data_IF_821119746934
#
_entry.id   IF_821119746934
#
_cell.length_a   1.000
_cell.length_b   1.000
_cell.length_c   1.000
_cell.angle_alpha   90.00
_cell.angle_beta   90.00
_cell.angle_gamma   90.00
#
_symmetry.space_group_name_H-M   'P 1'
#
loop_
_entity.id
_entity.type
_entity.pdbx_description
1 polymer ?
#
# COMPACT_ATOMS: atom_id res chain seq x y z
N UNK A 1 30.71 2.41 -12.65
CA UNK A 1 30.70 0.98 -12.30
C UNK A 1 32.18 0.28 -12.04
N UNK A 2 32.98 0.73 -12.84
CA UNK A 2 34.47 0.77 -12.87
C UNK A 2 35.04 0.21 -11.15
N UNK A 3 34.91 0.69 -10.41
CA UNK A 3 35.49 1.15 -9.09
C UNK A 3 34.39 0.33 -8.30
N UNK A 4 33.34 -0.42 -8.45
CA UNK A 4 32.43 -1.17 -7.96
C UNK A 4 32.90 -2.76 -7.63
N UNK A 5 32.84 -3.26 -6.40
CA UNK A 5 33.25 -4.86 -6.77
C UNK A 5 32.37 -5.37 -7.16
N UNK A 6 32.99 -6.68 -7.76
CA UNK A 6 31.87 -7.67 -8.30
C UNK A 6 30.72 -7.78 -7.33
N UNK A 7 31.18 -8.15 -6.21
CA UNK A 7 30.87 -8.77 -5.13
C UNK A 7 29.17 -7.64 -4.79
N UNK A 8 29.48 -6.44 -4.98
CA UNK A 8 28.31 -5.44 -4.55
C UNK A 8 27.50 -5.52 -5.65
N UNK A 9 27.31 -5.99 -7.07
CA UNK A 9 26.79 -5.84 -7.81
C UNK A 9 25.27 -6.98 -8.03
N UNK A 10 24.29 -6.89 -7.61
CA UNK A 10 24.01 -5.89 -8.54
C UNK A 10 23.75 -4.32 -7.89
N UNK A 11 23.63 -4.71 -6.51
CA UNK A 11 23.11 -3.51 -5.04
C UNK A 11 23.88 -2.37 -5.13
N UNK A 12 25.25 -2.03 -5.86
CA UNK A 12 25.97 -0.76 -6.15
C UNK A 12 25.69 -0.10 -7.33
N UNK A 13 24.97 -0.58 -8.12
CA UNK A 13 24.62 -0.14 -9.74
C UNK A 13 23.69 0.85 -9.75
N UNK A 14 23.63 1.90 -9.27
CA UNK A 14 22.48 2.71 -8.95
C UNK A 14 21.68 3.46 -10.67
N UNK A 15 21.93 3.19 -11.65
CA UNK A 15 21.48 3.04 -12.64
C UNK A 15 20.49 1.52 -12.79
N UNK A 16 20.64 0.66 -12.29
CA UNK A 16 19.54 -0.61 -12.18
C UNK A 16 19.10 -0.91 -11.21
N UNK A 17 19.41 -0.04 -9.96
CA UNK A 17 18.33 -0.32 -8.77
C UNK A 17 18.80 1.01 -8.12
N UNK A 18 18.60 2.20 -8.28
CA UNK A 18 18.49 3.59 -7.64
C UNK A 18 17.09 3.27 -6.88
N UNK A 19 17.88 4.35 -5.49
CA UNK A 19 17.16 4.20 -4.44
C UNK A 19 15.83 4.79 -4.39
N UNK A 20 14.80 5.04 -5.54
CA UNK A 20 13.84 5.74 -6.02
C UNK A 20 12.80 4.36 -6.49
N UNK A 21 13.44 3.07 -6.31
CA UNK A 21 12.73 1.76 -6.32
C UNK A 21 11.96 1.43 -5.15
N UNK A 22 12.29 2.37 -3.69
CA UNK A 22 11.95 2.16 -2.23
C UNK A 22 10.64 2.72 -2.46
N UNK A 23 9.92 3.05 -3.76
CA UNK A 23 8.55 3.97 -3.63
C UNK A 23 8.77 5.59 -3.14
N UNK A 24 7.72 5.99 -2.79
CA UNK A 24 7.24 7.85 -2.77
C UNK A 24 7.47 8.26 -0.80
N UNK A 25 7.47 7.26 -0.07
CA UNK A 25 7.79 7.34 1.10
C UNK A 25 8.69 7.35 1.68
N UNK A 26 9.74 6.01 1.36
CA UNK A 26 11.05 5.95 1.87
C UNK A 26 12.05 6.90 0.89
N UNK A 27 11.86 7.12 -0.32
CA UNK A 27 12.38 8.01 -1.56
C UNK A 27 12.62 9.30 -0.96
N UNK A 28 11.37 10.12 0.02
CA UNK A 28 11.01 11.57 0.29
C UNK A 28 11.77 11.40 1.72
N UNK A 29 12.06 10.32 2.47
CA UNK A 29 13.36 10.26 3.67
C UNK A 29 14.90 10.10 2.93
N UNK A 30 15.18 9.09 2.04
CA UNK A 30 16.33 9.28 1.68
C UNK A 30 16.69 10.93 1.06
N UNK A 31 15.59 11.26 0.41
CA UNK A 31 16.09 12.68 0.00
C UNK A 31 16.59 13.84 0.85
N UNK A 32 15.57 13.70 2.23
CA UNK A 32 15.35 14.48 3.61
C UNK A 32 16.81 14.39 4.51
N UNK A 33 17.20 13.14 4.40
CA UNK A 33 18.65 12.46 4.98
C UNK A 33 19.73 12.97 4.41
N UNK A 34 19.67 12.51 3.33
CA UNK A 34 21.26 12.70 2.28
C UNK A 34 21.45 13.68 1.14
N UNK A 35 20.08 14.22 1.32
CA UNK A 35 20.30 15.66 0.32
C UNK A 35 20.15 16.31 0.89
N UNK A 36 18.79 17.04 2.02
CA UNK A 36 18.52 18.28 3.04
C UNK A 36 19.01 18.24 3.75
N UNK A 37 19.28 16.65 4.66
CA UNK A 37 19.91 16.66 5.89
C UNK A 37 21.40 16.42 5.76
N UNK A 38 22.22 16.13 4.63
CA UNK A 38 24.07 16.47 4.71
C UNK A 38 23.70 18.23 4.71
N UNK A 39 23.31 18.97 4.30
CA UNK A 39 23.57 20.45 4.43
C UNK A 39 22.68 21.40 5.97
N UNK A 40 21.96 20.24 5.97
CA UNK A 40 20.79 21.03 7.57
C UNK A 40 20.60 19.65 8.33
N UNK A 41 22.00 19.72 9.29
CA UNK A 41 21.56 18.25 10.38
C UNK A 41 20.17 18.11 11.00
N UNK A 42 19.95 19.61 11.43
CA UNK A 42 18.51 19.53 12.45
C UNK A 42 17.44 18.84 11.07
N UNK A 43 17.28 19.10 9.95
CA UNK A 43 16.22 18.35 9.52
C UNK A 43 16.21 17.02 8.78
N UNK A 44 17.09 16.50 9.59
CA UNK A 44 16.95 14.81 9.26
C UNK A 44 15.70 14.27 9.68
N UNK A 45 15.48 13.21 9.19
CA UNK A 45 14.33 12.10 9.59
C UNK A 45 14.49 11.69 11.69
N UNK A 46 13.72 11.98 12.22
CA UNK A 46 13.73 11.20 13.06
C UNK A 46 12.89 9.97 12.51
N UNK A 47 13.11 8.96 13.78
CA UNK A 47 13.14 7.45 14.06
C UNK A 47 11.28 7.15 13.74
N UNK A 48 10.30 8.00 14.15
CA UNK A 48 9.13 7.42 13.85
C UNK A 48 9.08 7.47 12.88
N UNK A 49 9.66 8.96 12.17
CA UNK A 49 9.83 9.02 10.17
C UNK A 49 9.65 8.23 9.63
N UNK A 50 10.90 7.36 10.31
CA UNK A 50 11.14 6.20 8.99
C UNK A 50 10.35 4.98 9.54
N UNK A 51 10.05 4.48 10.52
CA UNK A 51 9.05 3.78 10.97
C UNK A 51 7.44 3.72 10.24
N UNK A 52 7.23 5.12 10.17
CA UNK A 52 5.92 5.28 9.47
C UNK A 52 5.92 4.95 8.03
N UNK A 53 7.05 5.56 7.17
CA UNK A 53 7.60 5.55 5.72
C UNK A 53 7.57 3.82 5.85
N UNK A 54 8.23 3.48 6.62
CA UNK A 54 8.84 1.61 6.19
C UNK A 54 6.80 0.93 6.22
N UNK A 55 6.27 1.01 7.38
CA UNK A 55 4.90 0.15 7.18
C UNK A 55 4.43 0.71 5.83
N UNK A 56 4.36 2.31 5.53
CA UNK A 56 3.33 2.90 4.33
C UNK A 56 4.22 1.93 2.78
N UNK A 57 5.10 2.13 2.86
CA UNK A 57 5.73 1.39 1.80
C UNK A 57 5.67 -0.19 1.38
N UNK A 58 5.40 -0.83 2.64
CA UNK A 58 5.21 -2.26 3.32
C UNK A 58 4.21 -2.74 2.15
N UNK A 59 3.26 -1.81 2.48
CA UNK A 59 1.40 -1.26 2.04
C UNK A 59 1.44 -1.79 0.60
N UNK A 60 2.55 -0.84 -0.10
CA UNK A 60 2.88 -0.98 -1.71
C UNK A 60 3.18 -1.89 -2.64
N UNK A 61 4.06 -2.79 -1.34
CA UNK A 61 4.17 -3.97 -2.07
C UNK A 61 3.48 -5.14 -3.25
N UNK A 62 3.85 -5.30 -4.22
CA UNK A 62 3.71 -6.58 -5.05
C UNK A 62 4.14 -7.80 -5.34
N UNK A 63 3.39 -8.77 -5.16
CA UNK A 63 4.35 -9.95 -6.07
C UNK A 63 4.46 -9.89 -7.22
N UNK A 64 5.88 -10.03 -7.77
CA UNK A 64 6.22 -10.52 -8.75
C UNK A 64 6.05 -11.48 -9.68
N UNK A 65 5.07 -11.80 -11.02
CA UNK A 65 4.45 -12.38 -11.44
C UNK A 65 5.61 -13.62 -11.96
N UNK A 66 6.73 -12.82 -12.39
CA UNK A 66 8.10 -13.94 -12.24
C UNK A 66 8.41 -14.74 -11.45
N UNK A 67 8.31 -16.11 -11.44
CA UNK A 67 8.22 -17.02 -10.29
C UNK A 67 10.67 -17.01 -10.28
N UNK A 68 11.12 -17.12 -11.40
CA UNK A 68 12.67 -17.01 -10.89
C UNK A 68 12.91 -15.62 -10.89
N UNK A 69 12.22 -14.38 -10.38
CA UNK A 69 12.57 -13.36 -10.07
C UNK A 69 13.33 -13.57 -8.53
N UNK A 70 14.83 -13.13 -8.19
CA UNK A 70 15.08 -13.47 -7.32
C UNK A 70 14.62 -12.57 -5.60
N UNK A 71 14.22 -11.32 -5.90
CA UNK A 71 13.43 -10.47 -5.27
C UNK A 71 12.05 -10.45 -4.79
N UNK A 72 11.13 -11.43 -5.60
CA UNK A 72 10.00 -11.89 -5.31
C UNK A 72 9.23 -10.53 -5.05
N UNK A 73 9.04 -9.85 -4.62
CA UNK A 73 8.33 -8.50 -4.25
C UNK A 73 9.01 -7.32 -4.83
N UNK A 74 8.27 -6.21 -4.94
CA UNK A 74 8.86 -4.96 -5.53
C UNK A 74 7.72 -3.73 -4.97
N UNK A 75 7.93 -2.49 -4.74
CA UNK A 75 7.15 -1.65 -4.21
C UNK A 75 6.72 -1.19 -5.49
N UNK A 76 5.23 -0.89 -5.36
CA UNK A 76 4.53 0.06 -6.46
C UNK A 76 4.83 0.59 -7.22
N UNK A 77 5.19 1.64 -8.48
CA UNK A 77 5.78 3.17 -8.58
C UNK A 77 4.49 3.77 -9.00
N UNK A 78 3.62 3.70 -8.78
CA UNK A 78 1.98 4.23 -9.27
C UNK A 78 2.11 4.30 -10.50
N UNK A 79 3.03 3.91 -11.33
CA UNK A 79 2.71 3.81 -12.99
C UNK A 79 1.85 3.46 -13.75
N UNK A 80 1.08 3.53 -14.77
CA UNK A 80 0.10 3.27 -15.27
C UNK A 80 0.66 1.90 -15.90
N UNK A 81 0.97 1.30 -16.24
CA UNK A 81 1.67 -0.01 -16.73
C UNK A 81 3.19 -0.56 -15.74
N UNK A 82 2.74 -0.82 -14.72
CA UNK A 82 3.88 -1.02 -13.70
C UNK A 82 4.53 -2.44 -14.35
N UNK A 83 5.94 -2.12 -13.69
CA UNK A 83 6.81 -3.45 -13.82
C UNK A 83 7.80 -3.63 -12.53
N UNK A 84 8.42 -5.33 -12.71
CA UNK A 84 9.43 -5.28 -11.39
C UNK A 84 10.33 -4.91 -12.20
N UNK A 85 11.17 -3.38 -10.68
CA UNK A 85 12.11 -2.94 -11.37
C UNK A 85 13.49 -3.79 -11.52
N UNK A 86 13.55 -4.91 -10.75
CA UNK A 86 14.72 -6.17 -10.81
C UNK A 86 14.41 -6.55 -11.94
N UNK A 87 13.21 -7.31 -12.80
CA UNK A 87 13.40 -8.40 -13.89
C UNK A 87 13.09 -7.94 -14.47
N UNK A 88 12.02 -6.95 -14.54
CA UNK A 88 11.75 -5.86 -16.00
C UNK A 88 10.17 -6.81 -16.41
N UNK A 89 9.75 -7.92 -15.67
CA UNK A 89 8.60 -8.30 -15.68
C UNK A 89 7.46 -7.77 -15.99
N UNK A 90 6.43 -7.00 -16.52
CA UNK A 90 5.12 -6.70 -16.66
C UNK A 90 3.93 -6.65 -15.56
N UNK A 91 3.59 -6.41 -14.96
CA UNK A 91 2.22 -6.89 -13.88
C UNK A 91 1.14 -7.21 -15.00
N UNK A 92 0.50 -8.41 -14.74
CA UNK A 92 -0.32 -8.81 -15.37
C UNK A 92 -1.58 -8.05 -14.69
N UNK A 93 -2.95 -8.26 -15.70
CA UNK A 93 -4.31 -7.77 -14.95
C UNK A 93 -4.44 -6.34 -14.54
N UNK A 94 -5.37 -5.48 -13.63
CA UNK A 94 -5.53 -4.47 -13.09
C UNK A 94 -5.17 -4.93 -11.64
N UNK A 95 -4.58 -4.07 -11.49
CA UNK A 95 -4.66 -3.56 -9.96
C UNK A 95 -5.43 -2.00 -8.56
N UNK A 96 -6.26 -3.04 -7.82
CA UNK A 96 -6.68 -2.13 -6.97
C UNK A 96 -5.60 -1.15 -6.56
N UNK A 97 -6.08 0.35 -6.35
CA UNK A 97 -4.77 1.06 -5.68
C UNK A 97 -5.94 1.56 -4.12
N UNK A 98 -5.80 1.44 -3.37
CA UNK A 98 -6.90 2.32 -2.40
C UNK A 98 -5.92 3.70 -1.30
N UNK A 99 -6.54 4.55 -2.12
CA UNK A 99 -6.03 5.80 -1.28
C UNK A 99 -7.05 5.70 0.04
N UNK A 100 -6.35 6.21 1.37
CA UNK A 100 -7.00 6.19 2.48
C UNK A 100 -7.34 7.22 2.90
N UNK A 101 -8.38 7.64 3.10
CA UNK A 101 -9.28 9.30 4.18
C UNK A 101 -9.46 8.66 5.31
N UNK A 102 -9.74 9.98 6.28
CA UNK A 102 -10.36 9.66 7.61
C UNK A 102 -11.37 10.79 7.70
N UNK A 103 -12.26 11.01 8.68
CA UNK A 103 -12.95 11.87 8.59
C UNK A 103 -12.26 12.94 9.89
N UNK A 104 -12.01 14.23 9.34
CA UNK A 104 -11.14 15.10 10.38
C UNK A 104 -12.14 15.40 11.35
N UNK A 105 -13.22 15.69 10.93
CA UNK A 105 -14.47 16.47 11.39
C UNK A 105 -15.86 15.89 10.90
N UNK A 106 -16.93 15.80 11.28
CA UNK A 106 -17.81 15.25 10.99
C UNK A 106 -18.39 16.01 9.18
N UNK A 107 -18.57 14.79 8.25
CA UNK A 107 -18.64 15.23 6.69
C UNK A 107 -17.12 15.57 6.22
N UNK A 108 -16.16 16.03 6.94
CA UNK A 108 -15.05 16.68 6.46
C UNK A 108 -13.94 15.64 6.39
N UNK A 109 -13.61 14.87 5.12
CA UNK A 109 -13.00 14.17 4.93
C UNK A 109 -11.43 14.32 4.27
N UNK A 110 -10.42 13.79 4.39
CA UNK A 110 -9.19 14.52 4.38
C UNK A 110 -8.14 13.15 4.13
N UNK A 111 -7.35 13.35 3.43
CA UNK A 111 -5.76 11.97 2.93
C UNK A 111 -5.47 11.50 3.77
N UNK A 112 -5.05 10.73 4.22
CA UNK A 112 -4.07 10.43 4.71
C UNK A 112 -2.41 10.29 4.10
N UNK A 113 -2.61 10.56 3.12
CA UNK A 113 -1.14 10.20 1.65
C UNK A 113 -0.83 8.50 2.09
N UNK A 114 -1.73 7.70 2.36
CA UNK A 114 -1.43 6.31 2.87
C UNK A 114 -2.28 5.64 1.53
N UNK A 115 -1.52 4.89 1.07
CA UNK A 115 -1.54 3.95 -0.12
C UNK A 115 -1.83 2.55 0.66
N UNK A 116 -2.74 1.57 0.18
CA UNK A 116 -2.56 0.29 0.37
C UNK A 116 -2.70 -0.58 -1.40
N UNK A 117 -2.12 -1.13 -1.55
CA UNK A 117 -1.69 -1.51 -3.07
C UNK A 117 -2.21 -3.09 -3.23
N UNK A 118 -3.53 -3.60 -4.05
CA UNK A 118 -4.13 -4.76 -3.15
C UNK A 118 -3.43 -5.69 -4.45
N UNK A 119 -3.61 -7.00 -4.05
CA UNK A 119 -2.73 -7.98 -5.06
C UNK A 119 -3.94 -9.27 -3.81
N UNK A 120 -3.80 -10.68 -4.81
CA UNK A 120 -4.68 -11.67 -4.86
C UNK A 120 -3.95 -12.11 -3.51
N UNK A 121 -5.05 -12.73 -2.66
CA UNK A 121 -5.18 -13.10 -1.70
C UNK A 121 -4.40 -12.16 -0.49
N UNK A 122 -4.81 -10.98 -0.46
CA UNK A 122 -4.13 -10.34 0.18
C UNK A 122 -4.99 -9.92 1.62
N UNK A 123 -4.87 -10.11 2.49
CA UNK A 123 -5.62 -9.46 4.20
C UNK A 123 -5.79 -8.19 4.24
N UNK A 124 -6.84 -7.90 4.69
CA UNK A 124 -7.12 -6.59 5.50
C UNK A 124 -7.22 -7.13 6.91
N UNK A 125 -6.80 -6.14 7.56
CA UNK A 125 -6.26 -5.79 8.66
C UNK A 125 -6.61 -4.63 9.65
N UNK A 126 -6.78 -4.23 11.06
CA UNK A 126 -7.24 -3.57 11.74
C UNK A 126 -6.47 -2.40 11.32
N UNK A 127 -5.47 -2.16 11.46
CA UNK A 127 -4.70 -0.92 11.26
C UNK A 127 -4.61 -0.50 9.88
N UNK A 128 -5.54 -1.09 8.66
CA UNK A 128 -5.61 -0.74 7.62
C UNK A 128 -6.98 -0.12 7.47
N UNK A 129 -7.90 -0.57 8.14
CA UNK A 129 -9.28 0.19 8.49
C UNK A 129 -9.48 1.26 9.69
N UNK A 130 -8.43 1.57 10.55
CA UNK A 130 -8.72 2.64 11.58
C UNK A 130 -7.28 3.27 11.73
N UNK A 131 -7.45 4.60 11.59
CA UNK A 131 -5.65 4.92 12.09
C UNK A 131 -5.39 5.14 13.21
N UNK A 132 -5.94 4.76 14.06
CA UNK A 132 -5.73 4.85 15.77
C UNK A 132 -5.05 3.55 16.10
N UNK A 133 -5.09 2.57 15.22
CA UNK A 133 -4.09 1.22 15.18
C UNK A 133 -2.89 1.23 14.40
N UNK A 134 -2.01 1.09 15.09
CA UNK A 134 -0.84 0.92 14.42
C UNK A 134 -0.06 -0.38 14.07
N UNK A 135 0.38 -0.56 13.12
CA UNK A 135 1.04 -1.96 13.00
C UNK A 135 2.82 -1.92 13.21
N UNK A 136 2.65 -1.87 14.92
CA UNK A 136 3.92 -2.01 15.35
C UNK A 136 3.59 -3.79 16.88
N UNK A 137 4.58 -3.40 17.58
CA UNK A 137 4.93 -4.37 18.56
C UNK A 137 3.54 -3.91 19.74
N UNK A 138 3.24 -3.17 19.81
CA UNK A 138 2.05 -2.33 21.35
C UNK A 138 0.37 -3.37 20.33
N UNK A 139 0.20 -4.35 19.01
CA UNK A 139 -0.88 -4.56 18.66
C UNK A 139 -1.07 -5.45 19.46
N UNK A 140 -2.56 -5.82 19.77
CA UNK A 140 -3.35 -6.63 20.91
C UNK A 140 -2.99 -8.16 19.94
N UNK A 141 -3.61 -9.30 20.68
CA UNK A 141 -3.69 -10.60 19.88
C UNK A 141 -5.10 -10.50 18.66
N UNK A 142 -6.05 -9.61 18.92
CA UNK A 142 -7.14 -9.03 18.05
C UNK A 142 -7.16 -8.49 17.18
N UNK A 143 -6.26 -7.60 17.13
CA UNK A 143 -5.71 -6.29 15.95
C UNK A 143 -4.88 -7.41 14.82
N UNK A 144 -4.64 -8.52 15.33
CA UNK A 144 -3.70 -9.64 14.57
C UNK A 144 -4.60 -10.71 13.32
N UNK A 145 -5.83 -10.30 14.01
CA UNK A 145 -6.38 -11.43 13.17
C UNK A 145 -7.29 -10.43 11.69
N UNK A 146 -6.82 -11.04 10.79
CA UNK A 146 -7.80 -10.45 9.55
C UNK A 146 -8.89 -10.31 9.89
N UNK A 147 -9.65 -9.32 9.32
CA UNK A 147 -10.87 -8.82 9.21
C UNK A 147 -11.71 -8.62 7.96
N UNK A 148 -10.70 -8.79 6.95
CA UNK A 148 -11.37 -9.09 5.27
C UNK A 148 -10.12 -9.59 4.53
N UNK A 149 -10.11 -10.02 3.35
CA UNK A 149 -9.33 -10.12 2.35
C UNK A 149 -9.96 -9.74 1.13
N UNK A 150 -8.73 -9.72 0.02
CA UNK A 150 -9.00 -8.88 -1.50
C UNK A 150 -8.34 -10.56 -2.03
N UNK A 151 -9.78 -10.60 -3.09
CA UNK A 151 -9.27 -11.66 -3.91
C UNK A 151 -9.70 -11.12 -5.06
N UNK A 152 -9.16 -11.66 -6.48
CA UNK A 152 -9.50 -11.76 -7.69
C UNK A 152 -10.15 -12.77 -8.26
N UNK A 153 -11.59 -12.96 -8.50
CA UNK A 153 -12.36 -14.31 -8.10
C UNK A 153 -13.35 -13.96 -9.63
N UNK A 154 -13.99 -14.61 -10.37
CA UNK A 154 -14.49 -15.05 -11.91
C UNK A 154 -14.48 -13.81 -12.48
N UNK A 155 -13.17 -13.08 -12.89
CA UNK A 155 -12.85 -11.92 -13.82
C UNK A 155 -12.61 -10.63 -12.73
N UNK A 156 -13.29 -11.08 -11.74
CA UNK A 156 -13.44 -9.48 -11.08
C UNK A 156 -12.63 -9.37 -9.42
N UNK A 157 -12.07 -8.10 -8.96
CA UNK A 157 -11.25 -7.99 -7.83
C UNK A 157 -12.86 -7.70 -6.87
N UNK A 158 -13.05 -8.40 -5.41
CA UNK A 158 -13.97 -8.37 -4.57
C UNK A 158 -13.07 -8.38 -3.81
N UNK A 159 -13.31 -7.53 -2.35
CA UNK A 159 -13.70 -7.43 -1.31
C UNK A 159 -14.20 -8.35 -0.01
N UNK A 160 -13.92 -9.25 0.40
CA UNK A 160 -14.68 -10.40 0.90
C UNK A 160 -14.63 -9.57 2.41
N UNK A 161 -15.74 -9.17 2.90
CA UNK A 161 -15.81 -8.98 4.97
C UNK A 161 -15.69 -10.06 5.66
N UNK A 162 -15.13 -9.99 6.36
CA UNK A 162 -14.94 -10.99 7.84
C UNK A 162 -15.40 -10.91 8.80
N UNK A 163 -15.00 -9.71 9.51
CA UNK A 163 -14.98 -8.83 11.00
C UNK A 163 -15.51 -7.45 10.65
N UNK A 164 -15.60 -6.75 9.87
CA UNK A 164 -16.27 -5.42 9.71
C UNK A 164 -17.66 -5.08 9.88
N UNK A 165 -18.23 -4.75 10.97
CA UNK A 165 -19.57 -4.66 11.13
C UNK A 165 -20.52 -3.64 10.58
N UNK A 166 -19.18 -1.98 9.97
CA UNK A 166 -19.76 -0.90 9.64
C UNK A 166 -19.16 -1.29 7.93
N UNK A 167 -18.80 -1.93 7.23
CA UNK A 167 -18.24 -1.83 6.28
C UNK A 167 -19.54 -1.68 5.32
N UNK A 168 -19.67 -0.72 4.20
CA UNK A 168 -20.24 -0.17 3.61
C UNK A 168 -20.14 0.79 2.08
N UNK A 169 -20.61 0.29 1.54
CA UNK A 169 -20.41 0.62 -0.38
C UNK A 169 -20.92 1.92 -0.04
N UNK A 170 -19.98 3.41 -0.43
CA UNK A 170 -20.78 4.51 -0.09
C UNK A 170 -20.95 4.80 -1.89
N UNK A 171 -20.29 4.36 -2.91
CA UNK A 171 -20.94 4.32 -4.08
C UNK A 171 -22.05 3.76 -4.24
N UNK A 172 -22.46 3.14 -3.83
CA UNK A 172 -23.96 2.34 -4.31
C UNK A 172 -24.89 2.44 -3.37
N UNK A 173 -24.27 3.00 -1.75
CA UNK A 173 -25.11 3.43 -0.66
C UNK A 173 -25.83 1.86 -0.30
N UNK A 174 -24.99 0.96 -0.12
CA UNK A 174 -24.87 -0.66 0.48
C UNK A 174 -24.27 -0.62 1.60
N UNK A 175 -25.19 -1.85 2.67
CA UNK A 175 -24.12 -2.10 3.54
C UNK A 175 -23.94 -3.47 3.09
N UNK A 176 -22.53 -3.65 3.49
CA UNK A 176 -21.91 -5.12 3.32
C UNK A 176 -21.26 -5.53 4.94
N UNK A 177 -22.66 -6.85 4.84
CA UNK A 177 -22.91 -7.73 5.83
C UNK A 177 -21.35 -8.25 6.08
N UNK A 178 -21.62 -8.93 7.85
CA UNK A 178 -20.14 -9.45 7.61
C UNK A 178 -20.16 -11.53 6.77
N UNK A 179 -19.42 -11.78 6.23
CA UNK A 179 -19.75 -12.82 5.62
C UNK A 179 -20.17 -12.77 4.27
N UNK A 180 -20.64 -11.44 3.71
CA UNK A 180 -20.36 -11.07 1.99
C UNK A 180 -19.66 -10.41 1.89
N UNK A 181 -19.56 -10.29 0.17
CA UNK A 181 -18.43 -9.44 -0.33
C UNK A 181 -18.92 -8.46 -1.05
N UNK A 182 -18.18 -7.26 -1.65
CA UNK A 182 -18.52 -6.50 -2.67
C UNK A 182 -17.14 -6.10 -3.85
N UNK A 183 -17.91 -5.65 -4.76
CA UNK A 183 -16.58 -5.90 -5.76
C UNK A 183 -15.68 -4.22 -5.69
N UNK A 184 -14.77 -4.46 -6.13
CA UNK A 184 -13.73 -4.05 -6.33
C UNK A 184 -13.69 -2.91 -7.58
N UNK A 185 -14.62 -1.65 -7.90
CA UNK A 185 -14.24 -1.41 -8.95
C UNK A 185 -13.57 0.12 -9.14
N UNK A 186 -13.13 0.21 -10.37
CA UNK A 186 -12.28 2.22 -10.40
C UNK A 186 -13.38 3.33 -9.68
N UNK A 187 -13.01 3.98 -8.82
CA UNK A 187 -13.81 4.83 -8.69
C UNK A 187 -14.64 4.78 -7.32
N UNK A 188 -14.96 3.59 -6.57
CA UNK A 188 -15.43 2.45 -6.00
C UNK A 188 -15.03 3.74 -4.07
N UNK A 189 -16.09 4.05 -3.29
CA UNK A 189 -15.70 4.54 -2.31
C UNK A 189 -16.24 3.68 -0.78
N UNK A 190 -15.43 3.21 -0.29
CA UNK A 190 -15.61 2.19 0.99
C UNK A 190 -15.54 2.45 2.22
N UNK A 191 -16.41 3.01 3.08
CA UNK A 191 -16.29 3.04 4.58
C UNK A 191 -15.97 1.62 5.06
N UNK A 192 -14.77 1.67 5.81
CA UNK A 192 -14.16 0.11 6.21
C UNK A 192 -14.92 0.23 7.93
N UNK A 193 -15.02 1.39 8.41
CA UNK A 193 -15.32 1.39 10.13
C UNK A 193 -15.81 2.86 10.10
N UNK A 194 -17.27 3.20 10.70
CA UNK A 194 -18.02 4.30 11.34
C UNK A 194 -17.59 4.56 12.49
N UNK A 195 -16.77 4.22 13.48
CA UNK A 195 -16.16 4.53 14.62
C UNK A 195 -14.95 5.90 14.74
N UNK A 196 -14.50 6.10 15.86
CA UNK A 196 -13.41 6.90 15.79
C UNK A 196 -12.35 7.03 15.19
N UNK A 197 -11.40 7.66 14.32
CA UNK A 197 -10.42 6.61 13.93
C UNK A 197 -10.71 6.10 12.50
N UNK A 198 -11.47 5.68 12.08
CA UNK A 198 -12.37 4.69 11.08
C UNK A 198 -12.15 5.23 9.45
N UNK A 199 -11.73 4.74 8.31
CA UNK A 199 -11.52 5.10 7.31
C UNK A 199 -12.28 4.82 6.18
N UNK A 200 -11.82 5.87 5.07
CA UNK A 200 -13.08 5.36 4.10
C UNK A 200 -12.03 4.99 2.86
N UNK A 201 -11.77 4.34 1.94
CA UNK A 201 -11.27 3.76 0.50
C UNK A 201 -12.04 4.43 -0.27
N UNK A 202 -10.62 5.08 -1.37
CA UNK A 202 -10.91 5.35 -2.62
C UNK A 202 -10.57 4.33 -3.59
N UNK A 203 -11.27 3.90 -4.26
CA UNK A 203 -10.47 2.61 -5.45
C UNK A 203 -9.92 3.38 -6.59
N UNK A 204 -8.99 3.22 -7.41
CA UNK A 204 -7.98 3.57 -8.81
C UNK A 204 -7.31 2.32 -8.90
N UNK A 205 -8.31 1.91 -10.19
CA UNK A 205 -7.93 0.63 -10.85
C UNK A 205 -6.54 1.05 -12.06
N UNK A 206 -5.41 0.61 -11.75
CA UNK A 206 -4.12 0.69 -11.96
C UNK A 206 -4.08 -0.50 -13.16
N UNK A 207 -2.90 -0.32 -14.22
CA UNK A 207 -2.94 -1.02 -15.70
C UNK A 207 -4.25 -1.67 -16.05
N UNK A 208 -5.26 -0.63 -16.55
CA UNK A 208 -6.13 -0.82 -17.27
C UNK A 208 -6.54 -1.16 -18.25
N UNK A 209 -4.92 -1.36 -19.21
CA UNK A 209 -4.81 -1.86 -20.29
C UNK A 209 -3.49 -1.79 -20.97
N UNK A 210 -3.39 -3.24 -21.20
CA UNK A 210 -2.37 -3.84 -22.55
C UNK A 210 -3.33 -4.36 -23.39
#
# INVERSE_FOLDING_TARGET
>A
LAQVSKWALPWADVDRMPYTITGPYLKALFDQAFVTGLHHPLQRPNADSWEQALLKTTDLMQPCANKSCEQKWFVFDNTASPRCPFCGTPVQGTLPVLDLYYEFKPTVWKPEHHRLMVYHNQYLFQWHVNRNVVRNEKLTAAQKVPVGYFTFHQGRWVLVNQKLSSLKDLTEDKEVPVGTMVDITDGKKLLLANEEGGRVVVVTMANKGN
#
